data_IF_033783998648
#
_entry.id   IF_033783998648
#
_cell.length_a   1.000
_cell.length_b   1.000
_cell.length_c   1.000
_cell.angle_alpha   90.00
_cell.angle_beta   90.00
_cell.angle_gamma   90.00
#
_symmetry.space_group_name_H-M   'P 1'
#
loop_
_entity.id
_entity.type
_entity.pdbx_description
1 polymer ?
#
# COMPACT_ATOMS: atom_id res chain seq x y z
N UNK A 1 -3.63 19.02 4.26
CA UNK A 1 -3.32 17.64 4.31
C UNK A 1 -3.87 17.11 6.04
N UNK A 2 -5.21 16.39 5.28
CA UNK A 2 -6.21 15.98 6.59
C UNK A 2 -5.02 14.62 7.19
N UNK A 3 -4.60 14.94 7.84
CA UNK A 3 -4.09 13.02 8.38
C UNK A 3 -5.12 12.76 10.10
N UNK A 4 -5.65 11.77 9.27
CA UNK A 4 -6.37 10.69 10.39
C UNK A 4 -5.59 9.70 10.93
N UNK A 5 -5.53 9.42 12.61
CA UNK A 5 -5.03 7.74 13.01
C UNK A 5 -5.54 7.24 11.91
N UNK A 6 -4.69 5.95 12.06
CA UNK A 6 -5.14 4.43 11.34
C UNK A 6 -6.69 3.85 11.90
N UNK A 7 -5.85 4.01 13.34
CA UNK A 7 -7.14 3.68 14.46
C UNK A 7 -8.76 4.09 14.17
N UNK A 8 -8.73 5.22 13.71
CA UNK A 8 -9.90 5.66 13.39
C UNK A 8 -10.42 6.04 12.16
N UNK A 9 -9.90 5.86 11.31
CA UNK A 9 -10.13 5.20 9.82
C UNK A 9 -10.53 4.16 9.68
N UNK A 10 -9.85 3.00 10.37
CA UNK A 10 -10.21 1.46 10.69
C UNK A 10 -11.78 1.23 11.33
N UNK A 11 -12.12 2.19 12.19
CA UNK A 11 -13.53 2.25 12.64
C UNK A 11 -14.90 2.39 11.62
N UNK A 12 -14.62 3.23 10.82
CA UNK A 12 -15.35 3.38 9.40
C UNK A 12 -15.69 2.38 8.23
N UNK A 13 -13.81 1.83 8.12
CA UNK A 13 -14.13 0.48 7.28
C UNK A 13 -15.72 -0.25 6.99
N UNK A 14 -15.74 -0.43 5.79
CA UNK A 14 -17.06 -1.82 6.10
C UNK A 14 -16.22 -2.73 6.90
N UNK A 15 -17.47 -3.70 7.65
CA UNK A 15 -17.01 -4.35 8.06
C UNK A 15 -16.65 -5.90 7.10
N UNK A 16 -16.05 -6.49 7.83
CA UNK A 16 -14.88 -7.55 6.91
C UNK A 16 -16.29 -8.44 6.45
N UNK A 17 -17.28 -8.34 7.23
CA UNK A 17 -18.35 -9.40 6.86
C UNK A 17 -19.13 -9.02 5.52
N UNK A 18 -19.23 -7.13 4.74
CA UNK A 18 -19.86 -6.50 3.98
C UNK A 18 -18.74 -7.42 2.36
N UNK A 19 -17.62 -7.38 2.48
CA UNK A 19 -16.65 -8.06 1.51
C UNK A 19 -15.76 -9.36 1.71
N UNK A 20 -16.14 -10.37 1.97
CA UNK A 20 -15.42 -11.77 2.90
C UNK A 20 -14.07 -11.32 1.81
N UNK A 21 -12.89 -11.84 2.63
CA UNK A 21 -11.33 -11.56 1.87
C UNK A 21 -10.89 -9.92 0.87
N UNK A 22 -11.82 -9.39 1.04
CA UNK A 22 -11.15 -7.56 0.74
C UNK A 22 -10.29 -7.09 1.68
N UNK A 23 -9.21 -6.72 0.94
CA UNK A 23 -8.61 -5.78 1.27
C UNK A 23 -8.38 -4.02 1.48
N UNK A 24 -8.40 -3.43 2.10
CA UNK A 24 -8.43 -1.96 2.07
C UNK A 24 -6.98 -1.14 2.04
N UNK A 25 -7.36 -1.04 0.81
CA UNK A 25 -5.94 0.22 0.37
C UNK A 25 -5.98 1.26 1.02
N UNK A 26 -5.48 1.80 1.37
CA UNK A 26 -4.63 2.81 2.12
C UNK A 26 -4.23 4.16 1.30
N UNK A 27 -5.12 5.02 1.06
CA UNK A 27 -4.31 6.05 0.16
C UNK A 27 -5.22 7.24 0.62
N UNK A 28 -4.38 8.44 0.60
CA UNK A 28 -4.67 10.15 0.57
C UNK A 28 -5.14 10.31 -0.71
N UNK A 29 -5.48 11.24 -1.08
CA UNK A 29 -5.47 12.46 -1.85
C UNK A 29 -6.03 13.72 -1.83
N UNK A 30 -5.82 14.49 -3.01
CA UNK A 30 -6.43 15.99 -3.39
C UNK A 30 -6.99 16.08 -4.52
N UNK A 31 -7.02 17.75 -4.58
CA UNK A 31 -7.91 17.56 -5.80
C UNK A 31 -7.52 16.94 -7.18
N UNK A 32 -5.99 16.82 -7.19
CA UNK A 32 -5.42 16.63 -8.38
C UNK A 32 -4.54 15.28 -8.39
N UNK A 33 -4.56 15.05 -7.25
CA UNK A 33 -3.73 14.09 -7.10
C UNK A 33 -4.25 12.53 -6.33
N UNK A 34 -4.02 11.15 -6.16
CA UNK A 34 -3.76 10.13 -5.42
C UNK A 34 -2.84 9.63 -5.17
N UNK A 35 -2.19 9.13 -3.64
CA UNK A 35 -1.01 8.96 -3.38
C UNK A 35 -1.28 7.53 -2.41
N UNK A 36 -0.73 6.35 -2.76
CA UNK A 36 -1.64 5.25 -2.56
C UNK A 36 -0.16 4.66 -2.05
N UNK A 37 -0.61 4.02 -0.53
CA UNK A 37 0.75 2.91 0.01
C UNK A 37 0.64 1.53 -0.29
N UNK A 38 1.52 0.99 -1.00
CA UNK A 38 1.87 -0.43 -1.30
C UNK A 38 2.48 -0.95 -0.95
N UNK A 39 1.59 -1.42 0.24
CA UNK A 39 2.66 -3.34 1.01
C UNK A 39 3.21 -3.54 -0.05
N UNK A 40 4.86 -3.79 0.20
CA UNK A 40 5.55 -4.98 -0.23
C UNK A 40 5.48 -6.32 0.28
N UNK A 41 5.82 -7.13 -0.12
CA UNK A 41 5.69 -8.58 0.30
C UNK A 41 7.40 -9.12 1.03
N UNK A 42 7.54 -10.02 2.02
CA UNK A 42 8.32 -9.70 2.57
C UNK A 42 9.75 -10.01 2.05
N UNK A 43 9.99 -10.71 0.95
CA UNK A 43 10.90 -10.97 0.28
C UNK A 43 11.37 -9.73 -0.68
N UNK A 44 10.42 -8.75 -1.20
CA UNK A 44 11.31 -7.52 -1.57
C UNK A 44 11.23 -6.73 -0.31
N UNK A 45 11.43 -6.67 0.55
CA UNK A 45 11.40 -5.89 1.64
C UNK A 45 12.72 -6.16 2.50
N UNK A 46 13.07 -7.55 2.26
CA UNK A 46 14.63 -8.36 2.74
C UNK A 46 15.46 -7.50 1.53
N UNK A 47 15.18 -7.62 0.37
CA UNK A 47 16.15 -7.40 -0.71
C UNK A 47 16.37 -6.19 -0.73
N UNK A 48 15.74 -5.17 -0.34
CA UNK A 48 15.64 -3.31 0.02
C UNK A 48 17.03 -3.41 0.90
N UNK A 49 16.48 -4.00 1.74
CA UNK A 49 17.53 -3.77 3.59
C UNK A 49 18.79 -4.27 3.26
N UNK A 50 18.89 -5.42 2.41
CA UNK A 50 20.44 -5.79 1.92
C UNK A 50 21.13 -4.93 1.01
N UNK A 51 20.62 -4.61 -0.10
CA UNK A 51 20.53 -3.77 -1.41
C UNK A 51 20.55 -2.71 -1.90
N UNK A 52 19.89 -1.94 -0.52
CA UNK A 52 19.80 -0.57 -0.59
C UNK A 52 18.51 0.01 -1.46
N UNK A 53 18.09 -1.28 -2.46
CA UNK A 53 17.01 -0.81 -3.77
C UNK A 53 16.06 -1.79 -3.77
N UNK A 54 15.09 -1.93 -4.99
CA UNK A 54 14.09 -2.54 -4.89
C UNK A 54 14.80 -3.18 -6.58
N UNK A 55 14.77 -2.39 -7.33
CA UNK A 55 15.56 -2.64 -8.44
C UNK A 55 16.20 -3.99 -8.68
N UNK A 56 16.26 -4.89 -9.58
CA UNK A 56 16.86 -6.29 -9.40
C UNK A 56 16.08 -7.38 -8.60
N UNK A 57 15.63 -7.46 -7.50
CA UNK A 57 14.76 -7.86 -6.81
C UNK A 57 13.64 -8.95 -7.85
N UNK A 58 13.95 -10.16 -7.79
CA UNK A 58 13.57 -11.15 -8.59
C UNK A 58 11.55 -10.74 -8.53
N UNK A 59 11.23 -10.53 -7.29
CA UNK A 59 9.98 -10.58 -6.95
C UNK A 59 9.08 -9.24 -7.10
N UNK A 60 10.34 -8.63 -7.35
CA UNK A 60 9.41 -6.91 -7.76
C UNK A 60 9.18 -6.60 -9.47
N UNK A 61 8.61 -5.88 -9.23
CA UNK A 61 7.83 -5.46 -10.80
C UNK A 61 7.89 -3.97 -10.95
N UNK A 62 8.90 -3.10 -11.55
CA UNK A 62 8.91 -1.92 -11.50
C UNK A 62 7.89 -1.08 -12.23
N UNK A 63 6.85 -1.87 -12.92
CA UNK A 63 6.23 -1.85 -13.88
C UNK A 63 5.19 -1.71 -13.67
N UNK A 64 4.63 -2.43 -12.45
CA UNK A 64 3.66 -2.16 -11.41
C UNK A 64 2.53 -1.34 -10.99
N UNK A 65 2.57 0.13 -11.15
CA UNK A 65 2.47 1.21 -10.97
C UNK A 65 2.54 1.84 -12.30
N UNK A 66 2.33 1.23 -13.21
CA UNK A 66 2.00 2.26 -14.70
C UNK A 66 0.75 2.38 -14.97
N UNK A 67 -0.11 3.67 -15.66
CA UNK A 67 -0.91 4.02 -15.97
C UNK A 67 -1.39 3.26 -17.56
#
# INVERSE_FOLDING_TARGET
MNIELYVDAQRRWPSRRSRPGGKWILASFDDESVIVYQAYNHDIAKYACENGCFTGCPTYNEQRMTC
#
